data_IF_806341255821
#
_entry.id   IF_806341255821
#
_cell.length_a   1.000
_cell.length_b   1.000
_cell.length_c   1.000
_cell.angle_alpha   90.00
_cell.angle_beta   90.00
_cell.angle_gamma   90.00
#
_symmetry.space_group_name_H-M   'P 1'
#
loop_
_entity.id
_entity.type
_entity.pdbx_description
1 polymer ?
#
# COMPACT_ATOMS: atom_id res chain seq x y z
N UNK A 1 17.28 -27.87 9.16
CA UNK A 1 18.02 -26.73 9.45
C UNK A 1 16.56 -26.25 8.90
N UNK A 2 15.28 -25.71 9.61
CA UNK A 2 14.20 -24.59 8.36
C UNK A 2 15.01 -23.33 8.03
N UNK A 3 15.40 -23.06 7.20
CA UNK A 3 15.61 -21.63 6.77
C UNK A 3 14.01 -21.11 6.32
N UNK A 4 12.75 -21.09 7.27
CA UNK A 4 11.21 -20.88 7.33
C UNK A 4 11.24 -19.41 6.77
N UNK A 5 11.11 -18.37 6.12
CA UNK A 5 10.73 -17.33 4.99
C UNK A 5 9.93 -16.29 6.44
N UNK A 6 10.53 -15.44 6.50
CA UNK A 6 9.84 -14.53 7.71
C UNK A 6 8.31 -14.11 7.40
N UNK A 7 7.31 -14.43 8.01
CA UNK A 7 5.67 -14.09 7.47
C UNK A 7 5.45 -12.88 6.75
N UNK A 8 5.26 -13.71 5.49
CA UNK A 8 4.87 -12.07 4.75
C UNK A 8 3.71 -11.44 5.09
N UNK A 9 3.64 -10.09 5.07
CA UNK A 9 2.59 -9.79 6.03
C UNK A 9 2.46 -9.00 4.93
N UNK A 10 0.67 -9.11 4.05
CA UNK A 10 0.46 -8.66 3.46
C UNK A 10 0.28 -7.04 2.99
N UNK A 11 -0.37 -6.63 4.73
CA UNK A 11 -0.50 -5.35 4.86
C UNK A 11 0.90 -4.55 4.98
N UNK A 12 2.47 -5.14 4.73
CA UNK A 12 3.08 -4.56 4.64
C UNK A 12 3.53 -4.18 3.14
N UNK A 13 3.42 -5.65 1.98
CA UNK A 13 3.69 -5.08 0.69
C UNK A 13 2.45 -4.03 0.41
N UNK A 14 1.19 -4.37 1.34
CA UNK A 14 0.17 -2.85 0.43
C UNK A 14 0.62 -1.83 0.67
N UNK A 15 1.23 -1.61 2.33
CA UNK A 15 1.80 0.03 2.66
C UNK A 15 2.72 0.07 1.89
N UNK A 16 4.07 -0.64 1.35
CA UNK A 16 4.69 0.18 0.64
C UNK A 16 4.26 0.38 -0.73
N UNK A 17 3.30 0.17 -1.33
CA UNK A 17 2.86 -0.22 -2.87
C UNK A 17 1.87 1.42 -2.41
N UNK A 18 1.37 1.18 -1.45
CA UNK A 18 0.59 2.91 -1.31
C UNK A 18 1.60 4.45 -1.18
N UNK A 19 2.58 3.95 -0.59
CA UNK A 19 3.59 4.56 -0.48
C UNK A 19 4.25 5.15 -1.86
N UNK A 20 4.29 4.13 -2.72
CA UNK A 20 5.29 4.67 -4.09
C UNK A 20 3.92 5.25 -4.86
N UNK A 21 2.69 4.72 -4.78
CA UNK A 21 1.65 5.30 -5.30
C UNK A 21 1.56 7.09 -4.88
N UNK A 22 1.77 7.00 -3.91
CA UNK A 22 2.31 8.73 -2.88
C UNK A 22 3.17 9.62 -3.26
N UNK A 23 4.24 8.48 -4.12
CA UNK A 23 5.51 9.20 -4.03
C UNK A 23 5.43 9.36 -5.71
N UNK A 24 4.34 9.13 -6.67
CA UNK A 24 4.17 8.50 -7.97
C UNK A 24 4.13 10.30 -8.84
N UNK A 25 5.21 10.38 -9.35
CA UNK A 25 5.79 11.52 -10.04
C UNK A 25 4.69 12.07 -11.24
N UNK A 26 3.85 10.73 -11.94
CA UNK A 26 2.97 10.84 -12.59
C UNK A 26 1.37 11.22 -11.82
N UNK A 27 1.55 10.41 -11.07
CA UNK A 27 -0.34 10.91 -9.90
C UNK A 27 -0.09 12.48 -9.70
N UNK A 28 1.27 12.86 -9.33
CA UNK A 28 1.31 14.59 -9.14
C UNK A 28 1.28 15.40 -10.36
N UNK A 29 1.91 14.82 -11.37
CA UNK A 29 1.82 15.48 -12.77
C UNK A 29 0.19 15.79 -13.24
N UNK A 30 -0.18 14.72 -13.22
CA UNK A 30 -2.13 14.52 -13.52
C UNK A 30 -2.90 15.47 -12.70
N UNK A 31 -2.48 15.57 -11.33
CA UNK A 31 -3.23 16.47 -9.92
C UNK A 31 -2.84 17.45 -11.09
N UNK A 32 -1.60 18.21 -11.38
CA UNK A 32 -1.11 19.52 -11.72
C UNK A 32 -1.77 20.04 -13.11
N UNK A 33 -1.83 19.24 -13.80
CA UNK A 33 -1.71 19.68 -15.44
C UNK A 33 -2.97 19.09 -16.10
N UNK A 34 -3.64 18.23 -15.55
CA UNK A 34 -4.42 17.04 -16.37
C UNK A 34 -5.96 18.40 -16.63
N UNK A 35 -6.19 18.31 -17.85
CA UNK A 35 -7.17 19.20 -18.41
C UNK A 35 -8.63 19.21 -17.79
N UNK A 36 -8.86 18.04 -17.80
CA UNK A 36 -10.14 17.93 -16.78
C UNK A 36 -10.02 17.58 -15.24
N UNK A 37 -10.69 18.95 -14.35
CA UNK A 37 -10.77 19.53 -13.29
C UNK A 37 -11.30 17.76 -12.08
N UNK A 38 -12.64 17.03 -13.01
CA UNK A 38 -12.46 15.95 -12.15
C UNK A 38 -11.67 15.14 -11.84
N UNK A 39 -10.54 14.93 -12.60
CA UNK A 39 -9.60 13.93 -12.58
C UNK A 39 -8.60 14.37 -11.79
N UNK A 40 -8.25 15.65 -11.90
CA UNK A 40 -7.02 16.27 -10.42
C UNK A 40 -7.85 16.22 -9.06
N UNK A 41 -9.23 16.40 -9.17
CA UNK A 41 -9.82 16.22 -8.15
C UNK A 41 -9.64 14.41 -7.20
N UNK A 42 -9.89 13.72 -8.11
CA UNK A 42 -10.19 12.80 -8.52
C UNK A 42 -8.36 12.04 -7.38
N UNK A 43 -7.48 12.48 -8.54
CA UNK A 43 -5.96 12.07 -7.64
C UNK A 43 -5.81 13.08 -6.51
N UNK A 44 -6.24 14.17 -6.06
CA UNK A 44 -6.04 14.50 -4.70
C UNK A 44 -6.94 13.91 -3.69
N UNK A 45 -8.28 12.81 -4.12
CA UNK A 45 -8.91 12.39 -3.09
C UNK A 45 -8.25 11.03 -3.00
N UNK A 46 -7.35 10.02 -4.30
CA UNK A 46 -6.77 9.47 -3.97
C UNK A 46 -4.98 9.56 -2.92
N UNK A 47 -5.12 10.76 -3.35
CA UNK A 47 -3.58 11.00 -1.77
C UNK A 47 -4.10 11.30 -0.50
N UNK A 48 -5.35 11.93 -0.54
CA UNK A 48 -5.86 11.96 0.94
C UNK A 48 -6.19 10.49 1.58
N UNK A 49 -6.74 9.56 1.10
CA UNK A 49 -7.18 8.37 1.27
C UNK A 49 -6.13 7.25 1.47
N UNK A 50 -4.79 7.65 0.51
CA UNK A 50 -3.78 7.03 1.24
C UNK A 50 -3.15 7.41 1.95
N UNK A 51 -2.87 8.60 2.47
CA UNK A 51 -2.35 9.30 3.96
C UNK A 51 -2.69 9.28 4.90
N UNK A 52 -4.42 9.15 5.09
CA UNK A 52 -5.54 8.47 5.98
C UNK A 52 -5.15 6.92 6.50
N UNK A 53 -4.82 5.99 5.37
CA UNK A 53 -4.77 4.80 5.43
C UNK A 53 -3.56 4.15 6.38
N UNK A 54 -2.15 5.29 5.59
CA UNK A 54 -0.69 5.00 6.16
C UNK A 54 -1.04 5.66 7.92
N UNK A 55 -1.14 6.84 7.91
CA UNK A 55 -1.77 7.47 9.36
C UNK A 55 -2.54 6.14 10.34
N UNK A 56 -3.82 5.82 9.89
CA UNK A 56 -4.23 4.62 10.58
C UNK A 56 -3.23 3.56 11.04
N UNK A 57 -2.64 3.13 9.26
CA UNK A 57 -1.56 2.13 10.04
C UNK A 57 -0.91 2.26 11.06
N UNK A 58 -0.34 3.55 11.15
CA UNK A 58 1.39 3.75 11.93
C UNK A 58 0.22 4.19 13.46
N UNK A 59 -0.71 4.87 13.62
CA UNK A 59 -1.90 4.82 14.84
C UNK A 59 -1.80 3.77 15.64
N UNK A 60 -1.90 2.81 15.04
CA UNK A 60 -2.28 0.86 15.36
C UNK A 60 -1.45 0.08 15.43
N UNK A 61 -0.05 0.97 15.08
CA UNK A 61 0.59 -0.01 14.92
C UNK A 61 0.59 -1.21 13.89
N UNK A 62 -0.25 -1.17 13.42
CA UNK A 62 -0.45 -2.45 12.11
C UNK A 62 0.13 -3.29 11.73
N UNK A 63 1.79 -2.48 11.74
CA UNK A 63 3.05 -3.38 10.88
C UNK A 63 3.56 -3.98 11.87
N UNK A 64 4.27 -4.98 11.76
CA UNK A 64 5.04 -5.38 12.95
C UNK A 64 6.61 -4.63 12.65
N UNK A 65 7.00 -3.82 13.80
CA UNK A 65 8.33 -3.10 13.65
C UNK A 65 8.96 -4.04 13.58
N UNK A 66 9.62 -5.03 12.88
CA UNK A 66 10.38 -5.87 13.21
C UNK A 66 11.77 -5.22 14.38
N UNK A 67 12.00 -6.09 15.28
CA UNK A 67 13.11 -5.99 16.01
C UNK A 67 14.28 -5.55 15.21
N UNK A 68 14.44 -4.51 15.27
CA UNK A 68 15.99 -4.10 15.16
C UNK A 68 16.81 -4.45 16.10
N UNK A 69 16.57 -4.98 17.07
CA UNK A 69 17.72 -5.15 17.89
C UNK A 69 17.61 -7.25 17.78
N UNK A 70 18.75 -7.19 17.01
CA UNK A 70 19.29 -8.96 16.80
C UNK A 70 18.94 -9.50 18.15
N UNK A 71 18.00 -10.32 18.44
CA UNK A 71 18.17 -11.45 19.84
C UNK A 71 19.26 -12.37 19.92
N UNK A 72 20.34 -12.08 20.30
CA UNK A 72 21.54 -12.57 20.64
C UNK A 72 21.28 -14.27 21.27
N UNK A 73 20.49 -14.26 21.88
CA UNK A 73 20.20 -15.82 22.52
C UNK A 73 19.12 -16.61 21.76
N UNK A 74 19.73 -18.00 20.86
CA UNK A 74 19.16 -18.53 20.27
C UNK A 74 17.92 -19.98 20.77
N UNK A 75 17.46 -19.82 21.78
CA UNK A 75 16.85 -20.92 22.21
C UNK A 75 15.07 -20.48 22.16
N UNK A 76 15.09 -19.10 22.36
CA UNK A 76 13.46 -18.40 22.79
C UNK A 76 12.96 -17.67 21.02
N UNK A 77 13.47 -18.02 19.97
CA UNK A 77 13.56 -17.12 19.02
C UNK A 77 12.27 -17.85 18.23
N UNK A 78 11.87 -19.08 18.18
CA UNK A 78 10.79 -19.19 17.50
C UNK A 78 9.21 -19.17 18.11
N UNK A 79 9.23 -19.72 19.70
CA UNK A 79 8.53 -19.27 20.83
C UNK A 79 8.05 -17.46 20.03
N UNK A 80 8.94 -16.53 20.63
CA UNK A 80 8.67 -15.38 20.49
C UNK A 80 7.71 -14.85 18.83
N UNK A 81 8.46 -15.74 17.68
CA UNK A 81 8.11 -15.24 15.96
C UNK A 81 6.58 -15.90 15.96
N UNK A 82 6.26 -16.84 16.53
CA UNK A 82 4.87 -17.25 17.01
C UNK A 82 4.21 -16.13 17.71
N UNK A 83 4.20 -15.62 18.92
CA UNK A 83 4.06 -15.02 19.91
C UNK A 83 3.53 -13.23 19.12
N UNK A 84 4.43 -12.90 18.03
CA UNK A 84 4.44 -11.61 17.45
C UNK A 84 3.31 -11.91 16.13
N UNK A 85 3.39 -12.97 16.04
CA UNK A 85 2.58 -13.61 14.48
C UNK A 85 0.55 -13.55 15.17
N UNK A 86 1.08 -14.40 16.60
CA UNK A 86 -0.74 -14.07 16.64
C UNK A 86 -0.95 -13.03 17.38
N UNK A 87 -0.38 -12.10 18.05
CA UNK A 87 -0.50 -10.61 18.21
C UNK A 87 -1.26 -9.91 16.92
N UNK A 88 -0.07 -10.56 15.67
CA UNK A 88 -0.68 -9.53 14.76
C UNK A 88 -1.69 -9.77 14.01
N UNK A 89 -1.57 -11.25 13.79
CA UNK A 89 -3.01 -11.61 13.42
C UNK A 89 -4.59 -11.07 14.28
N UNK A 90 -4.13 -10.92 15.51
CA UNK A 90 -5.52 -10.86 16.21
C UNK A 90 -5.24 -8.92 15.81
N UNK A 91 -4.39 -8.22 16.05
CA UNK A 91 -4.47 -7.01 15.67
C UNK A 91 -5.37 -6.92 14.16
N UNK A 92 -4.76 -7.40 13.81
CA UNK A 92 -4.79 -7.29 11.85
C UNK A 92 -7.14 -7.88 11.95
N UNK A 93 -7.05 -8.50 12.51
CA UNK A 93 -8.67 -9.13 12.62
C UNK A 93 -9.88 -7.95 13.22
N UNK A 94 -9.42 -7.25 14.27
CA UNK A 94 -10.03 -5.78 14.81
C UNK A 94 -10.47 -5.16 13.95
N UNK A 95 -8.77 -4.84 12.96
CA UNK A 95 -9.09 -3.78 12.46
C UNK A 95 -9.38 -3.85 10.35
N UNK A 96 -9.93 -5.64 10.88
CA UNK A 96 -9.81 -5.67 9.29
C UNK A 96 -10.44 -5.20 8.40
N UNK A 97 -12.26 -4.45 9.18
CA UNK A 97 -13.18 -4.05 8.42
C UNK A 97 -12.06 -2.41 7.78
N UNK A 98 -12.39 -1.61 8.55
CA UNK A 98 -11.59 -0.55 8.62
C UNK A 98 -10.45 -0.42 7.87
N UNK A 99 -9.69 -1.32 7.45
CA UNK A 99 -8.53 -1.75 6.45
C UNK A 99 -9.79 -1.59 5.00
N UNK A 100 -10.19 -2.89 5.06
CA UNK A 100 -11.04 -3.21 3.70
C UNK A 100 -11.86 -1.87 3.42
N UNK A 101 -12.18 -1.18 4.26
CA UNK A 101 -12.83 -0.13 3.62
C UNK A 101 -11.90 1.34 2.90
N UNK A 102 -11.07 1.27 3.49
CA UNK A 102 -9.78 2.37 3.05
C UNK A 102 -9.43 1.83 1.86
N UNK A 103 -8.90 0.66 2.17
CA UNK A 103 -8.53 -0.17 0.75
C UNK A 103 -9.70 0.01 -0.46
N UNK A 104 -10.73 -0.14 0.23
CA UNK A 104 -11.76 -0.04 -1.45
C UNK A 104 -12.25 1.57 -1.97
N UNK A 105 -12.28 2.44 -1.12
CA UNK A 105 -12.36 3.66 -0.87
C UNK A 105 -10.78 4.14 -1.66
N UNK A 106 -9.86 3.88 -1.38
CA UNK A 106 -8.38 3.85 -2.84
C UNK A 106 -8.61 3.19 -3.94
N UNK A 107 -9.02 2.13 -4.35
CA UNK A 107 -9.42 1.38 -5.40
C UNK A 107 -10.54 2.34 -6.33
N UNK A 108 -11.67 2.92 -5.39
CA UNK A 108 -12.39 3.53 -6.39
C UNK A 108 -12.13 5.01 -6.60
N UNK A 109 -10.32 5.57 -6.12
CA UNK A 109 -9.73 6.29 -6.34
C UNK A 109 -9.12 6.14 -7.71
N UNK A 110 -8.80 5.00 -7.75
CA UNK A 110 -7.94 4.70 -8.77
C UNK A 110 -8.70 4.19 -10.17
N UNK A 111 -9.30 3.05 -10.20
CA UNK A 111 -10.24 2.68 -11.44
C UNK A 111 -10.70 3.94 -12.39
N UNK A 112 -11.25 4.98 -12.11
CA UNK A 112 -11.04 5.96 -13.32
C UNK A 112 -10.17 6.75 -13.94
N UNK A 113 -8.92 6.51 -12.94
CA UNK A 113 -7.44 7.05 -13.41
C UNK A 113 -7.13 5.97 -14.22
N UNK A 114 -6.98 4.24 -14.61
CA UNK A 114 -6.93 3.84 -15.66
C UNK A 114 -7.48 4.73 -16.80
N UNK A 115 -8.85 4.74 -17.36
CA UNK A 115 -9.43 5.49 -18.49
C UNK A 115 -8.16 6.47 -18.77
N UNK A 116 -7.80 7.52 -17.99
CA UNK A 116 -6.90 8.69 -18.36
C UNK A 116 -5.67 7.98 -18.69
N UNK A 117 -5.20 6.91 -18.78
CA UNK A 117 -3.64 6.54 -19.41
C UNK A 117 -3.79 6.92 -20.97
N UNK A 118 -5.07 6.46 -21.15
CA UNK A 118 -4.98 6.39 -22.55
C UNK A 118 -4.47 7.46 -23.47
N UNK A 119 -4.84 8.90 -22.64
CA UNK A 119 -4.75 10.15 -23.28
C UNK A 119 -2.76 10.96 -23.45
N UNK A 120 -1.79 9.26 -22.58
CA UNK A 120 -0.36 9.86 -22.59
C UNK A 120 0.27 9.23 -23.50
N UNK A 121 1.32 10.07 -24.06
CA UNK A 121 1.99 9.58 -25.48
C UNK A 121 3.47 8.39 -24.91
N UNK A 122 3.19 7.37 -25.83
CA UNK A 122 4.09 6.03 -25.81
C UNK A 122 5.46 6.41 -24.50
N UNK A 123 6.10 7.21 -24.76
CA UNK A 123 7.38 7.51 -24.04
C UNK A 123 6.82 8.75 -22.65
N UNK A 124 5.74 8.65 -22.28
CA UNK A 124 5.59 9.29 -20.98
C UNK A 124 5.10 8.26 -20.03
N UNK A 125 4.49 6.83 -20.85
CA UNK A 125 3.81 6.27 -20.14
C UNK A 125 5.28 5.00 -19.56
N UNK A 126 6.24 4.91 -20.47
CA UNK A 126 7.99 4.04 -20.64
C UNK A 126 8.24 4.72 -18.85
N UNK A 127 8.50 6.07 -18.58
CA UNK A 127 8.98 6.93 -17.19
C UNK A 127 7.72 6.09 -16.43
N UNK A 128 6.47 5.88 -16.41
CA UNK A 128 5.39 5.72 -15.21
C UNK A 128 5.53 4.35 -15.42
N UNK A 129 5.81 3.18 -16.09
CA UNK A 129 5.58 2.01 -16.15
C UNK A 129 5.50 1.16 -15.14
N UNK A 130 6.08 1.37 -14.14
CA UNK A 130 6.37 0.59 -12.81
C UNK A 130 4.94 0.90 -11.46
N UNK A 131 4.45 2.26 -11.43
CA UNK A 131 3.69 3.15 -10.99
C UNK A 131 2.31 2.68 -11.69
N UNK A 132 2.37 1.96 -12.99
CA UNK A 132 1.09 1.89 -14.03
C UNK A 132 1.15 0.10 -13.40
N UNK A 133 1.76 -0.45 -13.25
CA UNK A 133 1.62 -1.74 -13.00
C UNK A 133 0.91 -2.02 -11.63
N UNK A 134 1.87 -1.62 -11.17
CA UNK A 134 1.37 -1.12 -10.10
C UNK A 134 -0.10 -0.91 -9.45
N UNK A 135 -0.81 0.08 -10.26
CA UNK A 135 -2.27 0.37 -10.16
C UNK A 135 -2.82 -0.99 -10.87
N UNK A 136 -2.41 -1.65 -11.86
CA UNK A 136 -3.29 -2.58 -12.40
C UNK A 136 -2.89 -3.82 -11.57
N UNK A 137 -1.94 -4.21 -10.66
CA UNK A 137 -1.63 -5.12 -10.12
C UNK A 137 -2.69 -4.64 -8.43
N UNK A 138 -3.09 -3.51 -7.99
CA UNK A 138 -3.94 -2.87 -7.06
C UNK A 138 -5.59 -2.74 -7.27
N UNK A 139 -6.04 -3.44 -8.89
CA UNK A 139 -7.22 -3.34 -9.59
C UNK A 139 -7.52 -4.46 -10.11
N UNK A 140 -6.85 -5.31 -10.52
CA UNK A 140 -7.12 -6.57 -11.31
C UNK A 140 -6.98 -7.98 -10.45
N UNK A 141 -6.49 -7.74 -9.36
CA UNK A 141 -6.01 -9.31 -8.60
C UNK A 141 -6.11 -8.95 -6.95
N UNK A 142 -7.75 -7.98 -6.81
CA UNK A 142 -8.04 -8.49 -5.12
C UNK A 142 -9.58 -8.25 -5.28
#
# INVERSE_FOLDING_TARGET
MASGCPPFYPLHRITVVLRHLRQSTWLTHLRRYHPHPQSRNQVERLFRHIDQLQDYITRHRLLPTALIHRPRRALNHNNNVLQLHHQFVELRRVHQHQLRESLTRIRHCIRPLRQYLVFYQPDQLIRYHQSMNILDIFTSHL
#
